data_IF_851874312630
#
_entry.id   IF_851874312630
#
_cell.length_a   1.000
_cell.length_b   1.000
_cell.length_c   1.000
_cell.angle_alpha   90.00
_cell.angle_beta   90.00
_cell.angle_gamma   90.00
#
_symmetry.space_group_name_H-M   'P 1'
#
loop_
_entity.id
_entity.type
_entity.pdbx_description
1 polymer ?
#
# COMPACT_ATOMS: atom_id res chain seq x y z
N UNK A 1 -59.35 -0.49 43.45
CA UNK A 1 -58.34 0.93 42.91
C UNK A 1 -57.16 -0.36 42.42
N UNK A 2 -57.20 -0.84 40.65
CA UNK A 2 -56.06 -1.16 40.07
C UNK A 2 -54.49 -0.30 39.82
N UNK A 3 -53.76 -1.08 40.33
CA UNK A 3 -52.22 -0.20 40.52
C UNK A 3 -51.81 -0.81 38.70
N UNK A 4 -52.13 -0.15 37.54
CA UNK A 4 -50.96 -0.63 36.80
C UNK A 4 -49.86 0.01 36.68
N UNK A 5 -48.97 -1.48 36.82
CA UNK A 5 -47.40 -1.38 36.73
C UNK A 5 -46.77 -1.06 35.15
N UNK A 6 -46.29 0.11 35.04
CA UNK A 6 -46.05 -0.22 33.72
C UNK A 6 -44.57 -0.61 33.72
N UNK A 7 -44.10 -1.25 32.98
CA UNK A 7 -42.75 -1.84 32.77
C UNK A 7 -41.86 -1.32 31.60
N UNK A 8 -41.06 -0.20 31.97
CA UNK A 8 -40.48 -0.01 30.81
C UNK A 8 -39.25 -0.83 30.30
N UNK A 9 -39.32 -1.35 29.14
CA UNK A 9 -38.22 -1.80 28.25
C UNK A 9 -37.40 -1.30 27.83
N UNK A 10 -35.49 -1.16 28.17
CA UNK A 10 -34.82 -0.65 28.17
C UNK A 10 -34.35 -1.29 27.26
N UNK A 11 -34.39 -0.69 25.79
CA UNK A 11 -33.66 -1.16 24.54
C UNK A 11 -32.04 -0.71 24.88
N UNK A 12 -31.16 -2.53 24.58
CA UNK A 12 -29.72 -1.96 25.06
C UNK A 12 -29.57 -1.98 23.31
N UNK A 13 -29.12 -0.74 22.55
CA UNK A 13 -28.52 -0.74 21.29
C UNK A 13 -27.11 -1.43 21.72
N UNK A 14 -27.01 -2.12 20.65
CA UNK A 14 -25.75 -2.48 20.49
C UNK A 14 -25.36 -2.04 19.77
N UNK A 15 -23.57 -1.94 19.99
CA UNK A 15 -22.74 -1.12 18.92
C UNK A 15 -22.81 -1.71 17.43
N UNK A 16 -23.24 -1.03 16.81
CA UNK A 16 -23.25 -1.61 15.28
C UNK A 16 -21.41 -1.38 14.78
N UNK A 17 -20.91 -3.12 14.90
CA UNK A 17 -19.79 -3.20 14.15
C UNK A 17 -19.66 -2.75 12.76
N UNK A 18 -19.00 -1.70 12.70
CA UNK A 18 -18.61 -1.17 10.97
C UNK A 18 -17.45 -2.08 10.75
N UNK A 19 -17.61 -2.86 9.21
CA UNK A 19 -16.67 -3.48 8.76
C UNK A 19 -15.70 -2.64 8.23
N UNK A 20 -14.58 -3.91 8.15
CA UNK A 20 -13.12 -3.40 7.77
C UNK A 20 -13.26 -3.05 6.41
N UNK A 21 -12.33 -2.01 5.99
CA UNK A 21 -13.00 -1.45 4.26
C UNK A 21 -11.23 -2.18 3.73
N UNK A 22 -11.57 -2.72 3.29
CA UNK A 22 -10.55 -3.76 1.93
C UNK A 22 -10.23 -3.26 1.06
N UNK A 23 -9.02 -2.64 1.14
CA UNK A 23 -8.40 -1.96 -0.50
C UNK A 23 -7.41 -3.01 -0.91
N UNK A 24 -7.79 -2.96 -2.35
CA UNK A 24 -7.06 -4.10 -3.15
C UNK A 24 -6.08 -3.29 -4.44
N UNK A 25 -4.35 -3.42 -4.26
CA UNK A 25 -3.56 -3.51 -5.23
C UNK A 25 -3.05 -4.04 -5.81
N UNK A 26 -2.43 -4.03 -7.31
CA UNK A 26 -1.52 -5.01 -8.12
C UNK A 26 -0.66 -3.71 -8.60
N UNK A 27 0.18 -5.28 -9.60
CA UNK A 27 1.17 -4.14 -10.96
C UNK A 27 0.53 -4.27 -11.69
N UNK A 28 0.87 -3.93 -13.11
CA UNK A 28 0.70 -4.31 -14.23
C UNK A 28 -0.28 -4.20 -14.85
N UNK A 29 -1.47 -3.92 -14.60
CA UNK A 29 -3.24 -3.64 -15.23
C UNK A 29 -3.19 -2.90 -16.50
N UNK A 30 -3.87 -3.11 -17.33
CA UNK A 30 -4.35 -2.16 -18.70
C UNK A 30 -5.43 -2.55 -19.06
N UNK A 31 -6.50 -1.47 -18.80
CA UNK A 31 -8.01 -1.88 -18.90
C UNK A 31 -8.60 -2.59 -17.77
N UNK A 32 -8.00 -2.89 -16.48
CA UNK A 32 -8.38 -3.85 -15.54
C UNK A 32 -8.19 -5.26 -15.67
N UNK A 33 -7.38 -5.32 -16.94
CA UNK A 33 -7.01 -6.64 -16.61
C UNK A 33 -5.58 -7.37 -16.47
N UNK A 34 -4.56 -7.81 -16.46
CA UNK A 34 -3.11 -8.23 -16.87
C UNK A 34 -2.90 -7.61 -18.20
N UNK A 35 -1.53 -7.06 -18.30
CA UNK A 35 -1.19 -6.06 -19.44
C UNK A 35 -0.19 -7.17 -20.14
N UNK A 36 -0.43 -6.84 -21.24
CA UNK A 36 0.93 -7.26 -22.47
C UNK A 36 1.93 -6.36 -21.85
N UNK A 37 3.31 -7.14 -21.96
CA UNK A 37 4.67 -6.59 -22.46
C UNK A 37 4.48 -5.22 -23.59
N UNK A 38 5.11 -4.09 -23.03
CA UNK A 38 4.97 -2.72 -23.48
C UNK A 38 3.94 -1.97 -23.16
N UNK A 39 2.53 -2.53 -22.44
CA UNK A 39 0.99 -1.57 -21.83
C UNK A 39 1.59 -0.78 -20.98
N UNK A 40 1.04 0.32 -21.37
CA UNK A 40 1.20 1.32 -19.77
C UNK A 40 -0.14 0.45 -18.64
N UNK A 41 0.39 0.93 -17.66
CA UNK A 41 0.12 0.45 -16.10
C UNK A 41 -0.97 1.86 -15.72
N UNK A 42 -2.66 1.05 -15.32
CA UNK A 42 -3.59 1.95 -15.13
C UNK A 42 -3.17 2.56 -13.95
N UNK A 43 -2.71 2.18 -12.96
CA UNK A 43 -2.66 2.79 -11.91
C UNK A 43 -1.35 3.38 -11.59
N UNK A 44 -0.20 2.43 -11.69
CA UNK A 44 1.07 2.83 -10.99
C UNK A 44 2.04 3.94 -12.12
N UNK A 45 2.01 5.14 -11.46
CA UNK A 45 3.54 6.00 -12.10
C UNK A 45 4.55 5.91 -11.49
N UNK A 46 5.72 6.40 -12.51
CA UNK A 46 6.93 6.30 -12.17
C UNK A 46 7.75 7.06 -12.27
N UNK A 47 8.47 8.18 -11.24
CA UNK A 47 9.89 8.64 -11.54
C UNK A 47 11.27 8.02 -11.89
N UNK A 48 11.94 8.00 -13.08
CA UNK A 48 13.71 7.73 -12.98
C UNK A 48 14.50 8.28 -12.69
N UNK A 49 14.01 10.04 -12.53
CA UNK A 49 15.04 11.06 -12.28
C UNK A 49 16.33 11.05 -13.61
N UNK A 50 16.54 10.49 -14.49
CA UNK A 50 17.30 10.11 -15.37
C UNK A 50 17.79 8.61 -15.46
N UNK A 51 17.64 7.88 -14.82
CA UNK A 51 17.66 6.53 -15.04
C UNK A 51 19.51 5.82 -14.80
N UNK A 52 20.08 6.45 -13.47
CA UNK A 52 21.17 6.35 -13.67
C UNK A 52 21.30 4.55 -13.27
N UNK A 53 21.45 3.92 -14.17
CA UNK A 53 22.13 2.28 -13.79
C UNK A 53 23.03 2.29 -12.82
N UNK A 54 22.71 1.15 -11.63
CA UNK A 54 23.68 0.57 -10.49
C UNK A 54 23.92 1.88 -9.47
N UNK A 55 23.14 3.35 -9.52
CA UNK A 55 23.16 4.18 -8.77
C UNK A 55 21.79 4.64 -8.38
N UNK A 56 21.89 5.07 -6.85
CA UNK A 56 20.36 5.64 -6.47
C UNK A 56 19.73 6.53 -7.37
N UNK A 57 18.60 6.58 -7.13
CA UNK A 57 17.48 7.29 -8.09
C UNK A 57 17.82 8.81 -7.89
N UNK A 58 18.03 9.26 -7.18
CA UNK A 58 18.35 10.55 -6.49
C UNK A 58 19.96 10.37 -5.38
N UNK A 59 20.53 11.17 -5.41
CA UNK A 59 21.67 11.50 -5.04
C UNK A 59 21.50 12.20 -3.35
N UNK A 60 20.24 12.40 -3.11
CA UNK A 60 19.64 13.10 -2.40
C UNK A 60 18.29 12.93 -1.26
N UNK A 61 18.03 12.21 -0.16
CA UNK A 61 17.08 12.19 0.64
C UNK A 61 15.39 12.60 -0.45
N UNK A 62 14.40 11.72 -0.34
CA UNK A 62 12.99 12.25 -0.80
C UNK A 62 12.87 13.55 -0.26
N UNK A 63 12.28 14.32 -0.98
CA UNK A 63 11.37 15.09 -0.06
C UNK A 63 9.77 15.48 -0.80
N UNK A 64 9.02 15.81 -0.36
CA UNK A 64 7.79 15.50 -0.15
C UNK A 64 6.99 16.14 -2.29
N UNK A 65 8.26 17.19 -2.72
CA UNK A 65 8.14 17.19 -4.00
C UNK A 65 8.25 15.97 -4.89
N UNK A 66 9.65 14.68 -4.82
CA UNK A 66 9.84 13.89 -5.16
C UNK A 66 8.52 12.64 -5.33
N UNK A 67 7.90 12.69 -4.43
CA UNK A 67 6.54 12.13 -4.06
C UNK A 67 5.47 12.53 -5.35
N UNK A 68 5.12 13.84 -5.16
CA UNK A 68 4.43 14.52 -5.72
C UNK A 68 4.46 14.57 -7.56
N UNK A 69 5.73 14.54 -8.14
CA UNK A 69 5.95 14.79 -9.63
C UNK A 69 6.60 13.13 -9.70
N UNK A 70 6.41 11.59 -8.80
CA UNK A 70 6.19 10.46 -8.85
C UNK A 70 4.56 10.16 -9.11
N UNK A 71 4.33 10.59 -8.29
CA UNK A 71 2.40 10.32 -8.23
C UNK A 71 1.63 11.23 -9.66
N UNK A 72 2.38 12.32 -10.07
CA UNK A 72 1.56 12.91 -11.33
C UNK A 72 2.49 11.95 -12.64
N UNK A 73 3.46 11.39 -12.77
CA UNK A 73 4.36 10.74 -13.30
C UNK A 73 3.72 10.05 -14.80
N UNK A 74 4.57 9.71 -15.21
CA UNK A 74 4.26 8.62 -16.77
C UNK A 74 3.75 7.04 -15.97
N UNK A 75 2.97 6.41 -16.42
CA UNK A 75 2.32 5.17 -16.57
C UNK A 75 3.55 4.16 -16.43
N UNK A 76 3.82 3.10 -15.30
CA UNK A 76 4.61 1.94 -15.48
C UNK A 76 4.38 1.16 -16.68
N UNK A 77 5.54 0.56 -17.24
CA UNK A 77 5.33 0.05 -18.22
C UNK A 77 4.98 -2.04 -18.10
N UNK A 78 4.42 -2.64 -18.83
CA UNK A 78 4.72 -4.00 -18.31
C UNK A 78 6.05 -4.45 -18.72
N UNK A 79 6.63 -5.46 -17.99
CA UNK A 79 7.32 -5.61 -19.05
C UNK A 79 7.46 -7.64 -18.79
N UNK A 80 8.08 -8.01 -19.53
CA UNK A 80 8.25 -9.51 -19.84
C UNK A 80 9.45 -9.78 -18.07
N UNK A 81 8.71 -11.16 -17.58
CA UNK A 81 10.10 -11.55 -16.57
C UNK A 81 11.00 -12.15 -17.46
N UNK A 82 12.25 -11.56 -16.99
CA UNK A 82 13.04 -12.10 -16.79
C UNK A 82 13.31 -13.97 -17.06
N UNK A 83 13.89 -14.78 -17.66
CA UNK A 83 13.95 -16.35 -17.35
C UNK A 83 14.34 -16.77 -15.76
N UNK A 84 15.29 -15.87 -14.84
CA UNK A 84 15.16 -16.19 -13.43
C UNK A 84 14.13 -15.25 -12.49
N UNK A 85 13.23 -14.89 -13.07
CA UNK A 85 12.32 -14.17 -12.45
C UNK A 85 11.18 -14.67 -11.78
N UNK A 86 10.16 -14.76 -11.21
CA UNK A 86 9.23 -15.17 -10.69
C UNK A 86 8.05 -14.67 -12.03
N UNK A 87 7.22 -15.66 -12.63
CA UNK A 87 6.39 -15.66 -13.47
C UNK A 87 7.19 -15.96 -15.16
N UNK A 88 8.94 -16.24 -14.84
CA UNK A 88 9.35 -16.88 -16.26
C UNK A 88 9.53 -18.05 -15.80
N UNK A 89 10.52 -18.47 -14.91
CA UNK A 89 10.77 -20.14 -14.98
C UNK A 89 10.44 -20.56 -13.24
N UNK A 90 10.43 -19.30 -12.58
CA UNK A 90 9.66 -19.23 -11.07
C UNK A 90 8.32 -19.16 -10.50
N UNK A 91 7.85 -19.77 -9.95
CA UNK A 91 5.99 -19.62 -9.66
C UNK A 91 5.73 -17.87 -9.49
N UNK A 92 5.01 -17.69 -9.92
CA UNK A 92 4.29 -16.30 -9.48
C UNK A 92 3.97 -15.99 -8.39
N UNK A 93 3.87 -14.86 -8.25
CA UNK A 93 2.48 -14.11 -7.26
C UNK A 93 1.92 -14.88 -6.75
N UNK A 94 0.86 -15.09 -5.66
CA UNK A 94 -0.17 -15.66 -5.24
C UNK A 94 -1.24 -15.17 -5.91
N UNK A 95 -1.59 -13.76 -6.29
CA UNK A 95 -2.13 -13.01 -7.28
C UNK A 95 -1.37 -13.28 -8.16
N UNK A 96 -1.94 -14.20 -9.65
CA UNK A 96 -1.47 -14.44 -10.56
C UNK A 96 -1.77 -13.21 -11.94
N UNK A 97 -2.73 -12.14 -11.72
CA UNK A 97 -3.15 -11.01 -12.59
C UNK A 97 -2.06 -9.70 -12.55
N UNK A 98 -1.11 -9.79 -11.14
CA UNK A 98 -0.03 -9.22 -11.33
C UNK A 98 0.86 -9.38 -12.58
N UNK A 99 1.82 -8.45 -12.97
CA UNK A 99 2.89 -8.40 -13.79
C UNK A 99 3.98 -7.35 -13.15
N UNK A 100 5.27 -7.93 -13.50
CA UNK A 100 6.12 -6.96 -13.94
C UNK A 100 6.06 -6.09 -14.26
N UNK A 101 6.59 -4.76 -14.30
CA UNK A 101 6.65 -2.90 -14.50
C UNK A 101 8.15 -2.90 -14.28
N UNK A 102 8.28 -1.44 -15.18
CA UNK A 102 9.49 -1.05 -15.25
C UNK A 102 8.85 0.25 -15.58
N UNK A 103 9.96 1.24 -15.64
CA UNK A 103 9.79 2.90 -16.21
C UNK A 103 9.89 2.89 -17.80
N UNK A 104 10.45 2.04 -18.46
CA UNK A 104 10.55 1.72 -19.75
C UNK A 104 10.72 0.43 -20.56
N UNK A 105 10.11 0.04 -21.72
CA UNK A 105 9.93 -1.65 -22.11
C UNK A 105 11.11 -1.58 -23.05
N UNK A 106 11.74 -2.91 -22.72
CA UNK A 106 12.86 -3.60 -23.68
C UNK A 106 13.19 -4.96 -23.34
N UNK A 107 11.75 -5.61 -24.09
CA UNK A 107 10.70 -6.06 -23.26
C UNK A 107 10.95 -6.75 -22.05
N UNK A 108 12.25 -7.11 -21.17
CA UNK A 108 12.35 -7.05 -19.98
C UNK A 108 12.54 -6.18 -19.05
N UNK A 109 12.68 -4.92 -19.51
CA UNK A 109 13.04 -3.59 -18.56
C UNK A 109 14.41 -3.01 -18.33
N UNK A 110 14.60 -1.83 -19.15
CA UNK A 110 16.27 -1.57 -18.85
C UNK A 110 16.94 -1.32 -17.65
N UNK A 111 17.85 -1.64 -17.41
CA UNK A 111 18.61 -1.29 -16.10
C UNK A 111 18.12 0.43 -15.77
N UNK A 112 18.49 0.11 -14.26
CA UNK A 112 17.66 1.74 -13.60
C UNK A 112 16.92 1.33 -12.47
N UNK A 113 17.26 2.71 -11.63
CA UNK A 113 16.46 3.30 -10.30
C UNK A 113 15.66 3.85 -10.64
N UNK A 114 14.25 3.19 -9.97
CA UNK A 114 13.11 3.86 -10.22
C UNK A 114 12.39 4.29 -8.63
N UNK A 115 11.30 5.41 -8.51
CA UNK A 115 10.32 5.34 -7.52
C UNK A 115 8.82 5.54 -8.13
N UNK A 116 7.96 4.61 -7.98
CA UNK A 116 6.83 4.18 -8.29
C UNK A 116 5.75 4.52 -7.10
N UNK A 117 4.82 4.83 -7.54
CA UNK A 117 3.50 5.49 -6.79
C UNK A 117 2.69 4.50 -7.44
N UNK A 118 1.34 4.36 -6.35
CA UNK A 118 0.26 3.58 -6.43
C UNK A 118 -1.00 4.34 -5.85
N UNK A 119 -1.76 5.19 -6.63
CA UNK A 119 -2.74 5.54 -5.85
C UNK A 119 -3.78 4.48 -4.71
N UNK A 120 -4.56 5.00 -3.89
CA UNK A 120 -5.26 4.17 -3.24
C UNK A 120 -6.54 4.98 -2.67
N UNK A 121 -7.52 4.50 -2.57
CA UNK A 121 -8.65 5.67 -1.73
C UNK A 121 -9.00 4.96 -0.30
N UNK A 122 -8.59 5.67 1.15
CA UNK A 122 -9.64 5.31 2.22
C UNK A 122 -10.74 6.04 2.43
N UNK A 123 -12.27 5.36 2.39
CA UNK A 123 -13.16 5.57 2.77
C UNK A 123 -13.54 5.79 4.19
N UNK A 124 -13.12 5.43 4.93
CA UNK A 124 -13.09 5.56 6.27
C UNK A 124 -12.56 6.16 7.08
N UNK A 125 -13.42 6.99 7.60
CA UNK A 125 -13.03 8.73 8.79
C UNK A 125 -12.16 8.67 10.00
N UNK A 126 -13.02 7.40 10.48
CA UNK A 126 -11.81 7.60 12.00
C UNK A 126 -11.14 6.34 12.03
N UNK A 127 -10.19 6.12 11.82
CA UNK A 127 -9.24 5.01 11.47
C UNK A 127 -8.42 4.76 12.63
N UNK A 128 -8.95 3.23 13.55
CA UNK A 128 -8.06 2.51 14.44
C UNK A 128 -7.18 2.22 14.44
N UNK A 129 -7.02 1.14 12.89
CA UNK A 129 -5.91 0.23 12.41
C UNK A 129 -6.20 0.59 11.46
N UNK A 130 -5.07 0.02 10.96
CA UNK A 130 -5.04 0.09 9.37
C UNK A 130 -3.71 -0.53 8.97
N UNK A 131 -3.43 -1.94 8.33
CA UNK A 131 -2.72 -3.39 8.10
C UNK A 131 -2.41 -3.33 6.78
N UNK A 132 -1.59 -2.76 6.17
CA UNK A 132 -0.60 -3.16 4.57
C UNK A 132 -0.38 -5.23 4.39
N UNK A 133 -0.84 -6.02 4.13
CA UNK A 133 -0.50 -7.09 3.46
C UNK A 133 -0.24 -6.92 2.00
N UNK A 134 1.39 -7.79 1.94
CA UNK A 134 1.49 -7.79 0.00
C UNK A 134 2.83 -8.27 -0.03
N UNK A 135 2.88 -8.93 -1.15
CA UNK A 135 3.76 -9.71 -1.54
C UNK A 135 4.43 -9.12 -2.88
N UNK A 136 5.45 -9.14 -3.29
CA UNK A 136 6.32 -9.19 -4.52
C UNK A 136 7.74 -9.19 -4.53
N UNK A 137 8.17 -8.93 -6.12
CA UNK A 137 9.39 -8.70 -5.74
C UNK A 137 10.26 -7.77 -6.57
N UNK A 138 11.47 -7.82 -6.49
CA UNK A 138 12.30 -6.29 -7.39
C UNK A 138 13.90 -6.86 -7.96
N UNK A 139 14.04 -6.70 -8.94
CA UNK A 139 15.69 -6.77 -9.35
C UNK A 139 16.27 -5.42 -9.84
N UNK A 140 17.10 -5.08 -8.72
CA UNK A 140 17.41 -6.15 -7.56
C UNK A 140 16.83 -5.93 -6.18
N UNK A 141 16.98 -4.58 -5.40
CA UNK A 141 16.64 -4.32 -4.25
C UNK A 141 15.98 -3.38 -3.72
N UNK A 142 14.48 -3.51 -3.01
CA UNK A 142 14.28 -2.44 -2.79
C UNK A 142 15.10 -0.94 -1.91
N UNK A 143 14.81 0.47 -2.22
CA UNK A 143 15.51 1.17 -1.51
C UNK A 143 17.26 1.13 -1.21
N UNK A 144 18.03 1.71 -1.08
CA UNK A 144 18.98 2.24 -0.73
C UNK A 144 19.84 1.93 0.16
N UNK A 145 19.36 0.57 1.37
CA UNK A 145 19.97 0.23 2.94
C UNK A 145 21.04 -0.66 2.38
N UNK A 146 21.03 -1.83 1.85
CA UNK A 146 21.72 -2.96 1.28
C UNK A 146 23.06 -2.06 0.58
N UNK A 147 23.00 -0.93 -0.19
CA UNK A 147 24.20 -0.52 -1.48
C UNK A 147 25.03 0.65 -0.85
N UNK A 148 23.86 1.48 0.52
CA UNK A 148 24.42 2.73 0.83
C UNK A 148 23.70 4.02 -0.28
N UNK A 149 23.45 4.57 0.37
CA UNK A 149 22.49 5.92 0.13
C UNK A 149 21.28 6.63 0.59
N UNK A 150 21.13 7.45 -0.06
CA UNK A 150 20.39 8.75 1.26
C UNK A 150 18.94 8.21 1.20
N UNK A 151 18.16 7.14 0.16
CA UNK A 151 17.25 6.52 0.79
C UNK A 151 16.83 4.69 1.26
N UNK A 152 16.75 4.83 2.00
CA UNK A 152 17.06 3.94 2.84
C UNK A 152 15.66 2.87 2.85
N UNK A 153 14.98 3.01 2.42
CA UNK A 153 13.55 2.86 2.84
C UNK A 153 13.03 2.56 1.14
N UNK A 154 12.46 1.10 1.42
CA UNK A 154 12.11 0.71 -0.06
C UNK A 154 10.65 0.50 -0.21
N UNK A 155 9.87 1.47 1.20
CA UNK A 155 8.72 1.39 1.20
C UNK A 155 7.98 2.61 1.36
N UNK A 156 7.54 3.97 1.11
CA UNK A 156 6.84 4.78 1.80
C UNK A 156 4.95 5.16 1.64
N UNK A 157 4.91 5.71 2.53
CA UNK A 157 3.00 5.88 2.94
C UNK A 157 2.79 7.09 2.47
N UNK A 158 2.80 8.10 1.69
CA UNK A 158 2.02 9.46 1.98
C UNK A 158 3.80 9.83 1.95
N UNK A 159 5.06 9.50 1.55
CA UNK A 159 5.82 9.71 1.83
C UNK A 159 6.96 9.92 2.94
N UNK A 160 6.02 9.05 4.13
CA UNK A 160 6.83 8.21 4.96
C UNK A 160 7.14 6.94 5.16
N UNK A 161 8.24 6.64 5.51
CA UNK A 161 9.87 5.83 4.95
C UNK A 161 8.85 4.58 6.25
N UNK A 162 8.39 3.72 5.55
CA UNK A 162 8.12 2.15 6.60
C UNK A 162 8.97 1.94 7.15
N UNK A 163 10.16 1.75 7.10
CA UNK A 163 11.44 0.92 7.50
C UNK A 163 11.62 -0.93 6.52
N UNK A 164 11.02 -0.57 5.71
CA UNK A 164 10.98 -1.91 4.78
C UNK A 164 12.55 -1.39 3.80
N UNK A 165 13.69 -2.06 4.67
CA UNK A 165 15.30 -2.26 4.35
C UNK A 165 15.59 -3.44 3.74
N UNK A 166 15.79 -3.43 2.50
CA UNK A 166 16.18 -4.76 1.75
C UNK A 166 15.62 -6.18 2.02
N UNK A 167 14.94 -6.86 3.34
CA UNK A 167 14.44 -8.26 3.71
C UNK A 167 13.59 -8.91 3.16
N UNK A 168 13.04 -8.00 1.76
CA UNK A 168 11.62 -8.31 1.29
C UNK A 168 11.89 -8.43 0.06
N UNK A 169 12.16 -8.02 -1.09
CA UNK A 169 11.75 -8.72 -2.13
C UNK A 169 12.67 -8.69 -3.17
N UNK A 170 12.76 -10.06 -3.80
CA UNK A 170 13.82 -10.81 -4.35
C UNK A 170 13.02 -11.38 -6.27
N UNK A 171 14.10 -11.31 -6.84
CA UNK A 171 13.13 -11.56 -8.06
C UNK A 171 13.26 -13.51 -8.02
N UNK A 172 13.47 -14.17 -7.77
CA UNK A 172 13.48 -15.41 -7.92
C UNK A 172 12.64 -16.20 -6.59
N UNK A 173 11.80 -15.43 -5.90
CA UNK A 173 11.08 -15.91 -5.14
C UNK A 173 10.08 -14.77 -4.43
N UNK A 174 8.75 -14.99 -4.29
CA UNK A 174 7.90 -14.19 -3.58
C UNK A 174 8.30 -14.06 -1.79
N UNK A 175 7.70 -12.82 -1.33
CA UNK A 175 7.93 -12.78 -0.03
C UNK A 175 7.22 -11.54 0.00
N UNK A 176 6.20 -12.09 1.46
CA UNK A 176 5.03 -11.83 1.84
C UNK A 176 5.51 -11.27 3.44
N UNK A 177 4.91 -9.61 3.22
CA UNK A 177 5.47 -8.64 4.40
C UNK A 177 3.78 -8.07 4.89
N UNK A 178 3.82 -7.75 6.15
CA UNK A 178 2.41 -7.27 7.04
C UNK A 178 2.78 -6.13 7.65
N UNK A 179 2.03 -5.14 8.07
CA UNK A 179 2.78 -4.68 9.15
C UNK A 179 1.48 -3.25 9.40
N UNK A 180 1.59 -2.68 10.40
CA UNK A 180 0.49 -1.23 10.68
C UNK A 180 0.77 -0.61 9.82
N UNK A 181 -0.42 0.20 9.18
CA UNK A 181 0.51 1.97 8.55
C UNK A 181 -0.85 2.77 9.54
N UNK A 182 -1.53 2.62 10.48
CA UNK A 182 -2.45 3.56 10.95
C UNK A 182 -2.50 5.29 10.88
N UNK A 183 -0.83 5.02 11.32
CA UNK A 183 -0.23 6.50 11.66
C UNK A 183 0.32 7.20 10.33
N UNK A 184 0.09 6.15 9.04
CA UNK A 184 1.09 6.76 7.51
C UNK A 184 -0.25 6.76 6.28
N UNK A 185 -1.81 6.72 7.10
CA UNK A 185 -2.59 7.13 6.11
C UNK A 185 -3.46 8.09 6.89
N UNK A 186 -4.32 8.93 5.70
CA UNK A 186 -5.38 9.84 6.21
C UNK A 186 -6.70 9.07 5.70
N UNK A 187 -8.25 9.50 5.62
CA UNK A 187 -9.50 9.43 4.99
C UNK A 187 -9.01 10.63 3.22
N UNK A 188 -9.72 9.96 2.23
CA UNK A 188 -9.10 10.23 1.23
C UNK A 188 -8.12 9.65 0.10
N UNK A 189 -7.72 10.09 -0.92
CA UNK A 189 -6.59 10.06 -1.35
C UNK A 189 -5.36 9.39 -0.57
N UNK A 190 -4.37 8.68 -0.88
CA UNK A 190 -3.33 8.44 -0.40
C UNK A 190 -2.49 7.63 -0.95
N UNK A 191 -1.37 7.14 -1.09
CA UNK A 191 -0.22 6.71 -2.27
C UNK A 191 0.79 5.71 -1.42
N UNK A 192 0.49 4.53 -1.40
CA UNK A 192 1.96 3.78 -1.72
C UNK A 192 2.96 4.45 -2.59
N UNK A 193 4.41 3.99 -2.12
CA UNK A 193 5.24 4.53 -3.27
C UNK A 193 6.45 3.42 -2.85
N UNK A 194 6.50 2.55 -4.08
CA UNK A 194 8.11 1.60 -4.16
C UNK A 194 8.90 1.86 -4.58
N UNK A 195 10.64 2.12 -4.05
CA UNK A 195 11.60 2.19 -4.59
C UNK A 195 12.82 1.21 -4.99
N UNK A 196 12.36 1.04 -6.08
CA UNK A 196 13.30 -0.23 -6.79
C UNK A 196 14.73 0.68 -6.94
N UNK A 197 15.66 -0.09 -6.23
CA UNK A 197 17.18 -0.01 -7.05
C UNK A 197 17.28 -1.08 -7.28
N UNK A 198 17.86 -0.82 -8.91
CA UNK A 198 19.28 -1.52 -9.58
C UNK A 198 20.59 -1.42 -9.35
N UNK A 199 20.82 -2.31 -8.47
CA UNK A 199 22.25 -2.39 -8.16
C UNK A 199 23.49 -2.58 -9.28
N UNK A 200 23.32 -3.39 -10.39
CA UNK A 200 23.75 -4.03 -11.21
C UNK A 200 24.00 -2.91 -12.54
N UNK A 201 23.76 -3.20 -13.94
CA UNK A 201 23.63 -2.67 -15.12
C UNK A 201 22.54 -4.16 -16.13
N UNK A 202 21.98 -4.60 -15.18
CA UNK A 202 21.63 -5.72 -15.85
C UNK A 202 19.57 -5.49 -16.02
N UNK A 203 19.18 -5.68 -16.51
CA UNK A 203 17.66 -5.57 -16.97
C UNK A 203 17.01 -5.75 -14.72
N UNK A 204 15.99 -4.83 -14.99
CA UNK A 204 15.68 -4.45 -13.71
C UNK A 204 14.22 -4.37 -13.96
N UNK A 205 13.24 -4.09 -12.75
CA UNK A 205 11.88 -4.39 -12.63
C UNK A 205 11.20 -4.46 -11.24
N UNK A 206 9.99 -4.46 -10.99
CA UNK A 206 8.96 -4.56 -9.64
C UNK A 206 7.74 -5.18 -10.46
N UNK A 207 7.31 -6.55 -8.85
CA UNK A 207 6.13 -6.79 -9.32
C UNK A 207 5.94 -6.89 -7.50
N UNK A 208 4.31 -6.76 -7.51
CA UNK A 208 3.44 -6.58 -6.55
C UNK A 208 1.93 -7.02 -6.57
N UNK A 209 1.87 -7.15 -5.32
CA UNK A 209 0.22 -7.40 -5.17
C UNK A 209 0.07 -7.04 -3.57
N UNK A 210 -1.46 -6.73 -3.17
CA UNK A 210 -1.54 -6.46 -1.72
C UNK A 210 -2.73 -6.13 -1.59
N UNK A 211 -3.35 -5.94 0.02
CA UNK A 211 -4.24 -5.16 0.66
C UNK A 211 -3.91 -4.76 1.44
N UNK A 212 -5.04 -3.46 1.52
CA UNK A 212 -4.78 -2.59 2.86
C UNK A 212 -6.22 -2.72 3.66
N UNK A 213 -6.11 -3.06 4.97
CA UNK A 213 -7.16 -3.29 6.12
C UNK A 213 -7.36 -2.02 6.86
N UNK A 214 -8.06 -1.36 6.77
CA UNK A 214 -8.66 0.02 7.18
C UNK A 214 -9.93 -0.16 8.29
N UNK A 215 -9.39 -0.06 9.24
CA UNK A 215 -10.38 -0.69 10.73
C UNK A 215 -10.99 0.66 11.39
N UNK A 216 -12.50 1.12 10.99
CA UNK A 216 -12.79 2.29 11.69
C UNK A 216 -13.26 2.17 13.40
N UNK A 217 -13.27 3.19 14.10
CA UNK A 217 -13.89 3.15 15.48
C UNK A 217 -14.82 2.53 15.66
N UNK A 218 -15.31 1.95 16.70
CA UNK A 218 -16.28 0.96 16.80
C UNK A 218 -17.29 2.33 17.06
N UNK A 219 -18.25 2.27 17.04
CA UNK A 219 -19.85 3.77 17.09
C UNK A 219 -19.75 3.39 18.46
N UNK A 220 -19.88 4.18 19.22
CA UNK A 220 -19.82 4.57 20.31
C UNK A 220 -21.43 5.34 21.03
N UNK A 221 -22.76 4.59 20.20
CA UNK A 221 -23.80 5.14 21.02
C UNK A 221 -24.06 4.62 22.31
N UNK A 222 -23.21 5.01 23.32
CA UNK A 222 -23.79 4.64 24.48
C UNK A 222 -23.06 5.19 26.16
N UNK A 223 -23.30 6.55 25.71
CA UNK A 223 -23.31 7.06 26.98
C UNK A 223 -23.74 8.31 27.88
N UNK A 224 -24.92 8.43 27.53
CA UNK A 224 -25.91 9.67 27.76
C UNK A 224 -27.17 9.04 28.47
N UNK A 225 -26.76 7.72 28.79
CA UNK A 225 -27.64 7.03 29.00
C UNK A 225 -28.25 6.69 31.34
N UNK A 226 -26.55 6.68 31.36
CA UNK A 226 -26.28 6.71 32.55
C UNK A 226 -26.45 7.93 34.08
N UNK A 227 -26.62 9.19 33.44
CA UNK A 227 -26.69 10.35 33.27
C UNK A 227 -28.15 10.92 34.39
N UNK A 228 -28.95 10.35 33.62
CA UNK A 228 -30.82 10.40 33.70
C UNK A 228 -31.35 9.40 35.17
N UNK A 229 -30.80 8.14 35.53
CA UNK A 229 -31.26 7.87 36.99
C UNK A 229 -30.60 8.19 38.17
N UNK A 230 -29.43 9.33 38.20
CA UNK A 230 -28.98 9.71 39.40
C UNK A 230 -29.45 10.68 40.22
N UNK A 231 -30.72 11.48 39.09
CA UNK A 231 -31.48 12.48 40.14
C UNK A 231 -32.77 12.76 40.39
N UNK A 232 -33.43 10.93 40.55
CA UNK A 232 -34.75 10.93 40.73
C UNK A 232 -34.87 9.90 42.02
N UNK A 233 -33.56 10.05 43.31
CA UNK A 233 -33.62 9.21 44.30
C UNK A 233 -33.01 10.24 45.52
N UNK A 234 -33.93 11.04 46.00
CA UNK A 234 -34.30 11.61 47.30
C UNK A 234 -35.42 12.56 47.45
N UNK A 235 -36.35 12.40 48.12
CA UNK A 235 -37.28 13.33 48.97
C UNK A 235 -37.84 12.32 49.66
N UNK A 236 -37.85 12.80 50.78
CA UNK A 236 -39.06 11.73 51.92
C UNK A 236 -40.74 12.30 51.72
#
# INVERSE_FOLDING_TARGET
>A
MIRQVVTIALLALAPVATAAEIIQFRSGQTGGVPGTPGSPDDLVTFNPWGNPSGAPVLGTPFVAGDFALTAGGAPAVVVQPQAAWMGGVVDPLTDKDARWINFESNPFGPSGSALYAVPFWVNTQNITGATLTFEGGVDEVLGDWYSGGPNPDGLYINGIGAGYMYQGFNFAFKTTHAQSIAGMITPGQNYLYFYQRDLTHGASGIIFSGTIEVVPTSGSASLLGLVGLLCCRRRR
#
